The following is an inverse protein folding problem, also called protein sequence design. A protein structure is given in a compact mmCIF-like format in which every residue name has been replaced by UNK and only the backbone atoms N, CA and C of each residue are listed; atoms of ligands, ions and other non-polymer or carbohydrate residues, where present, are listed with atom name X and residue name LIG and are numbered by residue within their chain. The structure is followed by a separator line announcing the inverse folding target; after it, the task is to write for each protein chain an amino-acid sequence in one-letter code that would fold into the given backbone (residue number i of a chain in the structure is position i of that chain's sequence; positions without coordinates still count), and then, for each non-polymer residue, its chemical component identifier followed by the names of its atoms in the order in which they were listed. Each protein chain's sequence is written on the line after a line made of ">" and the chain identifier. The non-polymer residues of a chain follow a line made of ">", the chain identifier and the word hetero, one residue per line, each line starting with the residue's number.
data_IF_625148283885
#
_entry.id   IF_625148283885
#
_cell.length_a   1.000
_cell.length_b   1.000
_cell.length_c   1.000
_cell.angle_alpha   90.00
_cell.angle_beta   90.00
_cell.angle_gamma   90.00
#
_symmetry.space_group_name_H-M   'P 1'
#
loop_
_entity.id
_entity.type
_entity.pdbx_description
1 polymer ?
#
# COMPACT_ATOMS: atom_id res chain seq x y z
N UNK A 1 -8.55 -3.87 45.33
CA UNK A 1 -8.39 -3.14 43.73
C UNK A 1 -7.36 -4.25 43.14
N UNK A 2 -7.86 -5.05 41.69
CA UNK A 2 -7.42 -6.69 41.69
C UNK A 2 -6.54 -5.48 40.65
N UNK A 3 -4.43 -6.68 41.33
CA UNK A 3 -3.65 -6.23 40.23
C UNK A 3 -3.50 -6.78 38.96
N UNK A 4 -3.02 -5.91 37.89
CA UNK A 4 -3.05 -6.38 36.69
C UNK A 4 -2.12 -7.31 36.10
N UNK A 5 -2.84 -8.18 35.76
CA UNK A 5 -2.12 -9.76 35.68
C UNK A 5 -1.20 -9.81 34.13
N UNK A 6 -1.10 -9.47 33.03
CA UNK A 6 -0.78 -9.35 32.04
C UNK A 6 -1.06 -7.73 31.54
N UNK A 7 0.11 -7.64 30.26
CA UNK A 7 -0.03 -6.36 29.38
C UNK A 7 0.43 -7.25 27.96
N UNK A 8 0.03 -7.10 27.06
CA UNK A 8 0.84 -7.07 25.63
C UNK A 8 0.71 -5.87 25.07
N UNK A 9 2.01 -5.57 24.30
CA UNK A 9 1.71 -4.55 23.06
C UNK A 9 2.70 -4.56 22.44
N UNK A 10 2.43 -4.32 21.13
CA UNK A 10 3.72 -4.14 19.93
C UNK A 10 3.77 -2.76 20.28
N UNK A 11 5.16 -2.22 19.78
CA UNK A 11 5.63 -0.71 19.71
C UNK A 11 5.80 -0.40 18.17
N UNK A 12 4.47 -0.01 17.18
CA UNK A 12 4.71 -0.13 15.67
C UNK A 12 5.32 1.22 15.62
N UNK A 13 5.92 2.43 16.67
CA UNK A 13 6.42 3.53 16.61
C UNK A 13 8.34 2.88 16.52
N UNK A 14 8.52 2.27 17.05
CA UNK A 14 9.68 1.72 16.73
C UNK A 14 10.50 0.34 15.93
N UNK A 15 9.20 -0.43 15.36
CA UNK A 15 9.36 -1.36 14.51
C UNK A 15 10.18 -0.66 13.26
N UNK A 16 11.02 -1.47 13.12
CA UNK A 16 12.17 -0.73 11.66
C UNK A 16 11.46 -0.92 10.64
N UNK A 17 10.32 -1.97 10.40
CA UNK A 17 9.17 -2.46 9.57
C UNK A 17 8.17 -1.64 9.29
N UNK A 18 7.63 -1.09 9.95
CA UNK A 18 6.68 -0.21 10.39
C UNK A 18 6.87 1.46 10.19
N UNK A 19 7.71 1.62 10.45
CA UNK A 19 7.78 3.35 11.54
C UNK A 19 6.51 3.75 11.82
N UNK A 20 5.62 3.92 12.31
CA UNK A 20 3.98 3.54 12.46
C UNK A 20 3.60 2.81 12.70
N UNK A 21 2.25 2.96 12.92
CA UNK A 21 1.08 2.35 12.81
C UNK A 21 0.02 2.57 11.73
N UNK A 22 -1.37 2.96 11.32
CA UNK A 22 -1.60 3.15 10.20
C UNK A 22 -1.55 4.46 9.84
N UNK A 23 -1.76 5.09 8.35
CA UNK A 23 -1.25 5.96 7.63
C UNK A 23 -2.68 6.86 8.14
N UNK A 24 -2.05 8.40 8.77
CA UNK A 24 -2.57 9.65 8.69
C UNK A 24 -2.16 10.76 8.32
N UNK A 25 -2.37 10.91 7.10
CA UNK A 25 -1.78 12.73 6.28
C UNK A 25 -1.77 13.89 7.63
N UNK A 26 -0.09 14.21 7.45
CA UNK A 26 -0.14 16.07 7.50
C UNK A 26 -1.26 16.42 5.86
N UNK A 27 -1.66 17.83 6.68
CA UNK A 27 -2.28 18.25 5.90
C UNK A 27 -1.69 18.87 4.66
N UNK A 28 -3.09 18.69 3.53
CA UNK A 28 -1.94 18.25 1.75
C UNK A 28 -1.61 17.84 1.49
N UNK A 29 -0.84 16.36 2.39
CA UNK A 29 0.14 15.68 1.51
C UNK A 29 -0.90 15.14 0.28
N UNK A 30 -2.27 14.43 0.67
CA UNK A 30 -2.95 14.10 0.09
C UNK A 30 -3.56 14.60 -0.99
N UNK A 31 -3.92 15.57 -1.29
CA UNK A 31 -4.36 16.76 -2.30
C UNK A 31 -3.45 16.90 -3.38
N UNK A 32 -2.01 17.07 -2.64
CA UNK A 32 -0.45 17.35 -3.54
C UNK A 32 -0.32 16.22 -4.53
N UNK A 33 -0.18 15.05 -3.24
CA UNK A 33 0.98 13.72 -3.64
C UNK A 33 0.16 12.36 -3.74
N UNK A 34 -1.02 12.09 -3.86
CA UNK A 34 -1.80 10.98 -3.68
C UNK A 34 -1.79 10.15 -4.71
N UNK A 35 -1.58 11.30 -6.29
CA UNK A 35 -1.31 10.46 -7.68
C UNK A 35 -0.29 9.72 -7.40
N UNK A 36 1.05 10.67 -7.11
CA UNK A 36 2.69 10.55 -6.73
C UNK A 36 3.23 9.43 -6.21
N UNK A 37 2.43 8.92 -4.96
CA UNK A 37 2.00 8.09 -4.27
C UNK A 37 1.75 6.99 -4.70
N UNK A 38 0.59 6.68 -6.14
CA UNK A 38 0.32 5.40 -6.53
C UNK A 38 1.50 5.08 -7.91
N UNK A 39 1.86 6.34 -8.13
CA UNK A 39 2.55 5.80 -9.43
C UNK A 39 3.76 4.98 -9.68
N UNK A 40 3.53 4.16 -10.59
CA UNK A 40 4.79 3.13 -11.11
C UNK A 40 5.89 3.98 -11.19
N UNK A 41 7.10 3.21 -10.88
CA UNK A 41 8.49 3.41 -11.30
C UNK A 41 9.02 2.46 -12.49
N UNK A 42 9.08 2.89 -13.67
CA UNK A 42 9.30 2.29 -15.04
C UNK A 42 8.45 0.94 -14.38
N UNK A 43 9.00 -0.39 -14.02
CA UNK A 43 8.58 -1.57 -13.90
C UNK A 43 8.44 -2.19 -12.56
N UNK A 44 8.93 -1.13 -11.54
CA UNK A 44 8.19 -1.15 -10.09
C UNK A 44 6.85 -1.04 -10.01
N UNK A 45 6.15 -1.50 -9.69
CA UNK A 45 4.46 -1.65 -8.56
C UNK A 45 4.30 -0.64 -7.21
N UNK A 46 3.89 0.04 -7.10
CA UNK A 46 3.74 0.21 -5.41
C UNK A 46 2.80 -0.05 -4.86
N UNK A 47 2.31 -0.82 -4.40
CA UNK A 47 1.24 -0.88 -3.55
C UNK A 47 1.00 -0.90 -1.44
N UNK A 48 0.30 -0.37 -1.27
CA UNK A 48 -0.01 -0.34 0.25
C UNK A 48 -1.04 0.70 0.67
N UNK A 49 -1.81 0.54 1.99
CA UNK A 49 -2.94 0.97 2.02
C UNK A 49 -2.95 2.32 2.23
N UNK A 50 -1.36 2.86 2.82
CA UNK A 50 -1.00 4.15 2.78
C UNK A 50 -1.75 4.89 1.90
N UNK A 51 -1.54 4.65 0.56
CA UNK A 51 -1.87 5.42 -0.36
C UNK A 51 -3.16 5.05 -1.36
N UNK A 52 -4.16 4.09 -0.87
CA UNK A 52 -5.58 3.45 -1.01
C UNK A 52 -6.51 4.41 -1.25
N UNK A 53 -7.60 4.97 -2.40
CA UNK A 53 -8.08 5.68 -2.42
C UNK A 53 -9.48 5.11 -1.42
N UNK A 54 -10.75 4.08 -1.62
CA UNK A 54 -11.28 3.98 -0.23
C UNK A 54 -11.18 4.17 0.91
N UNK A 55 -10.36 2.27 0.91
CA UNK A 55 -10.21 2.08 2.80
C UNK A 55 -8.87 2.56 2.62
N UNK A 56 -8.27 3.66 2.74
CA UNK A 56 -6.62 4.16 3.08
C UNK A 56 -6.75 3.87 4.65
N UNK A 57 -5.77 3.60 4.88
CA UNK A 57 -5.19 3.40 6.33
C UNK A 57 -5.83 1.96 7.17
N UNK A 58 -6.75 1.07 6.07
CA UNK A 58 -7.02 0.20 6.81
C UNK A 58 -6.74 -1.30 5.96
N UNK A 59 -6.90 -2.33 6.88
CA UNK A 59 -6.78 -3.68 5.25
C UNK A 59 -7.39 -3.89 4.13
N UNK A 60 -8.11 -3.64 3.97
CA UNK A 60 -9.38 -3.38 2.77
C UNK A 60 -8.53 -2.38 1.51
N UNK A 61 -7.98 -1.66 2.26
CA UNK A 61 -7.09 -0.51 1.58
C UNK A 61 -6.31 -1.04 1.03
N UNK A 62 -5.42 -2.22 1.65
CA UNK A 62 -4.17 -3.15 1.70
C UNK A 62 -4.59 -4.42 0.36
N UNK A 63 -5.68 -4.56 0.50
CA UNK A 63 -6.35 -5.82 -0.34
C UNK A 63 -6.97 -4.90 -1.59
N UNK A 64 -7.26 -3.79 -1.50
CA UNK A 64 -7.44 -3.03 -2.64
C UNK A 64 -6.46 -2.49 -3.44
N UNK A 65 -5.29 -2.19 -3.06
CA UNK A 65 -4.25 -1.81 -3.59
C UNK A 65 -3.32 -2.79 -4.30
N UNK A 66 -3.50 -4.31 -3.45
CA UNK A 66 -2.25 -5.29 -3.96
C UNK A 66 -3.40 -5.39 -5.15
N UNK A 67 -4.46 -6.16 -5.13
CA UNK A 67 -5.49 -6.28 -6.30
C UNK A 67 -5.19 -5.70 -7.65
N UNK A 68 -5.16 -3.75 -6.86
CA UNK A 68 -5.04 -2.97 -8.17
C UNK A 68 -3.39 -3.54 -8.76
N UNK A 69 -2.47 -3.30 -8.32
CA UNK A 69 -1.19 -3.49 -8.80
C UNK A 69 -1.03 -5.20 -9.03
N UNK A 70 -1.71 -6.18 -9.01
CA UNK A 70 -1.55 -7.32 -9.52
C UNK A 70 -2.35 -7.09 -11.31
N UNK A 71 -3.03 -6.90 -11.01
CA UNK A 71 -4.17 -6.85 -12.43
C UNK A 71 -3.45 -5.65 -13.39
N UNK A 72 -2.77 -4.59 -12.87
CA UNK A 72 -1.86 -4.00 -13.94
C UNK A 72 -0.95 -4.16 -14.56
N UNK A 73 -0.17 -5.33 -13.54
CA UNK A 73 1.31 -6.10 -14.13
C UNK A 73 1.06 -7.08 -14.69
N UNK A 74 -0.53 -8.33 -14.40
CA UNK A 74 -0.82 -8.85 -15.22
C UNK A 74 -1.43 -8.59 -17.05
N UNK A 75 -1.77 -6.93 -16.93
CA UNK A 75 -2.41 -6.57 -17.79
C UNK A 75 -1.12 -6.25 -19.28
N UNK A 76 -0.24 -5.77 -17.97
CA UNK A 76 1.38 -5.64 -19.02
C UNK A 76 1.68 -6.72 -19.17
N UNK A 77 2.15 -7.83 -18.83
CA UNK A 77 2.49 -9.16 -19.15
C UNK A 77 1.97 -9.42 -20.40
N UNK A 78 0.55 -9.84 -20.50
CA UNK A 78 -0.25 -9.80 -21.13
C UNK A 78 -0.23 -9.21 -22.71
N UNK A 79 0.21 -8.16 -22.77
CA UNK A 79 0.28 -7.43 -24.14
C UNK A 79 1.73 -7.40 -24.02
N UNK A 80 2.28 -7.80 -23.56
CA UNK A 80 4.12 -8.18 -24.15
C UNK A 80 4.38 -8.89 -24.94
N UNK A 81 3.63 -10.26 -23.97
CA UNK A 81 3.44 -11.60 -24.69
C UNK A 81 2.53 -11.67 -26.38
N UNK A 82 1.93 -10.67 -26.35
CA UNK A 82 1.32 -10.70 -27.54
C UNK A 82 2.16 -9.68 -28.43
N UNK A 83 2.94 -8.88 -28.05
CA UNK A 83 4.37 -8.43 -29.29
C UNK A 83 5.02 -9.18 -29.00
N UNK A 84 5.47 -10.10 -28.65
CA UNK A 84 6.38 -10.87 -28.82
C UNK A 84 5.82 -12.00 -29.81
N UNK A 85 4.84 -12.45 -29.68
CA UNK A 85 4.22 -13.38 -30.64
C UNK A 85 3.92 -13.18 -32.07
N UNK A 86 3.63 -11.71 -32.55
CA UNK A 86 3.88 -11.08 -33.97
C UNK A 86 5.22 -10.59 -34.29
N UNK A 87 5.94 -10.73 -33.39
CA UNK A 87 7.31 -10.90 -34.27
C UNK A 87 7.95 -12.45 -34.76
#
# INVERSE_FOLDING_TARGET
>A
MDDVRRLVFHNWSKDEFAKGAWFFSPPKLLADHLEDMRARHGNVFFASSDWALLWRSFIDGAIEEGARAAMAVKTELAKTGKAVAHL
#
